data_IF_666907855798
#
_entry.id   IF_666907855798
#
_cell.length_a   1.000
_cell.length_b   1.000
_cell.length_c   1.000
_cell.angle_alpha   90.00
_cell.angle_beta   90.00
_cell.angle_gamma   90.00
#
_symmetry.space_group_name_H-M   'P 1'
#
loop_
_entity.id
_entity.type
_entity.pdbx_description
1 polymer ?
#
# COMPACT_ATOMS: atom_id res chain seq x y z
N UNK A 1 -15.94 7.19 11.23
CA UNK A 1 -15.01 6.59 11.44
C UNK A 1 -14.62 5.43 10.79
N UNK A 2 -14.21 5.57 9.34
CA UNK A 2 -14.01 4.10 8.66
C UNK A 2 -13.09 4.21 7.41
N UNK A 3 -11.82 4.73 8.01
CA UNK A 3 -10.32 5.17 6.91
C UNK A 3 -9.40 4.27 7.25
N UNK A 4 -9.19 3.38 7.84
CA UNK A 4 -8.24 2.53 8.27
C UNK A 4 -6.93 1.69 7.09
N UNK A 5 -7.74 1.29 6.39
CA UNK A 5 -7.40 0.84 5.24
C UNK A 5 -6.85 1.98 4.15
N UNK A 6 -7.47 2.38 3.74
CA UNK A 6 -7.00 3.97 3.04
C UNK A 6 -6.07 4.60 3.78
N UNK A 7 -5.93 4.64 4.66
CA UNK A 7 -5.13 5.62 5.81
C UNK A 7 -3.28 4.79 5.07
N UNK A 8 -3.35 3.53 5.52
CA UNK A 8 -2.61 2.70 5.38
C UNK A 8 -2.12 2.63 3.85
N UNK A 9 -2.63 2.46 2.66
CA UNK A 9 -2.29 2.66 1.16
C UNK A 9 -2.08 4.23 1.49
N UNK A 10 -2.47 5.37 1.67
CA UNK A 10 -1.61 6.50 1.71
C UNK A 10 0.00 6.75 2.21
N UNK A 11 0.31 6.50 3.01
CA UNK A 11 1.15 6.08 4.07
C UNK A 11 2.31 5.02 2.83
N UNK A 12 1.92 3.76 2.41
CA UNK A 12 2.49 3.05 1.40
C UNK A 12 2.97 4.44 -0.28
N UNK A 13 2.11 4.61 -0.44
CA UNK A 13 2.31 4.81 -1.60
C UNK A 13 3.18 6.31 -1.65
N UNK A 14 3.31 6.92 -0.02
CA UNK A 14 4.29 8.03 0.44
C UNK A 14 5.57 7.27 0.36
N UNK A 15 5.75 5.76 0.31
CA UNK A 15 7.31 5.31 0.63
C UNK A 15 8.33 5.98 -0.40
N UNK A 16 9.49 6.06 0.03
CA UNK A 16 10.53 6.03 -1.19
C UNK A 16 10.80 4.59 -1.83
N UNK A 17 10.51 4.49 -3.38
CA UNK A 17 10.79 3.30 -3.92
C UNK A 17 12.29 3.19 -4.33
N UNK A 18 12.59 1.90 -3.84
CA UNK A 18 14.54 1.87 -4.15
C UNK A 18 14.27 1.09 -5.03
N UNK A 19 15.51 0.98 -6.45
CA UNK A 19 15.23 0.54 -7.95
C UNK A 19 15.86 -0.83 -7.55
N UNK A 20 16.77 -0.70 -6.88
CA UNK A 20 17.82 -2.66 -6.84
C UNK A 20 17.11 -3.31 -5.81
N UNK A 21 16.17 -3.07 -4.63
CA UNK A 21 14.97 -3.41 -3.69
C UNK A 21 14.11 -4.24 -4.62
N UNK A 22 13.90 -3.02 -5.30
CA UNK A 22 12.28 -3.34 -6.09
C UNK A 22 12.68 -4.41 -7.23
N UNK A 23 13.72 -4.72 -7.79
CA UNK A 23 14.27 -5.25 -8.81
C UNK A 23 14.37 -6.76 -8.24
N UNK A 24 15.30 -6.67 -7.02
CA UNK A 24 15.25 -8.10 -6.49
C UNK A 24 14.47 -8.55 -5.95
N UNK A 25 13.74 -8.12 -5.30
CA UNK A 25 12.38 -8.60 -4.91
C UNK A 25 11.42 -9.01 -5.84
N UNK A 26 10.84 -8.73 -7.02
CA UNK A 26 10.11 -8.66 -7.81
C UNK A 26 10.69 -9.90 -8.48
N UNK A 27 11.75 -10.31 -8.67
CA UNK A 27 12.33 -11.07 -9.66
C UNK A 27 12.84 -12.17 -9.32
N UNK A 28 12.14 -12.79 -8.00
CA UNK A 28 11.98 -13.90 -7.14
C UNK A 28 10.84 -13.93 -6.24
N UNK A 29 10.07 -13.04 -6.41
CA UNK A 29 8.79 -13.76 -5.56
C UNK A 29 8.34 -14.78 -6.06
N UNK A 30 7.80 -15.37 -5.54
CA UNK A 30 6.74 -16.40 -5.88
C UNK A 30 5.78 -16.30 -4.56
N UNK A 31 4.76 -16.89 -5.27
CA UNK A 31 3.46 -16.95 -4.52
C UNK A 31 2.66 -18.40 -4.75
N UNK A 32 2.35 -19.31 -3.99
CA UNK A 32 1.81 -20.28 -3.66
C UNK A 32 0.36 -20.38 -3.00
N UNK A 33 -0.42 -19.58 -3.24
CA UNK A 33 -2.17 -19.64 -2.80
C UNK A 33 -2.12 -21.14 -2.11
N UNK A 34 -2.58 -21.26 -1.03
CA UNK A 34 -3.43 -22.45 -0.34
C UNK A 34 -4.75 -22.73 -1.03
N UNK A 35 -5.21 -23.58 -1.79
CA UNK A 35 -6.47 -24.48 -1.86
C UNK A 35 -7.69 -23.79 -1.81
N UNK A 36 -8.59 -23.78 -2.05
CA UNK A 36 -9.90 -22.67 -1.49
C UNK A 36 -10.38 -23.82 -0.54
N UNK A 37 -10.45 -25.00 -0.83
CA UNK A 37 -10.79 -25.89 0.67
C UNK A 37 -10.21 -26.19 1.75
N UNK A 38 -8.79 -25.45 1.73
CA UNK A 38 -7.79 -25.61 3.06
C UNK A 38 -8.20 -24.50 3.61
N UNK A 39 -8.99 -24.38 4.96
CA UNK A 39 -8.45 -23.91 6.00
C UNK A 39 -6.97 -23.23 7.00
N UNK A 40 -6.81 -22.30 7.04
CA UNK A 40 -5.86 -22.15 7.87
C UNK A 40 -5.80 -22.76 9.57
N UNK A 41 -5.29 -23.42 9.84
CA UNK A 41 -5.25 -24.15 11.09
C UNK A 41 -4.16 -23.83 11.43
N UNK A 42 -4.42 -23.06 13.26
CA UNK A 42 -3.86 -21.88 13.39
C UNK A 42 -3.02 -22.89 14.48
N UNK A 43 -3.03 -24.24 14.39
CA UNK A 43 -1.96 -24.53 15.44
C UNK A 43 -1.51 -26.16 14.67
N UNK A 44 -0.96 -25.75 13.55
CA UNK A 44 -0.70 -26.84 12.08
C UNK A 44 0.70 -27.17 12.88
N UNK A 45 0.58 -28.60 13.73
CA UNK A 45 1.97 -29.77 13.38
C UNK A 45 3.08 -29.30 12.76
N UNK A 46 2.93 -29.01 11.33
CA UNK A 46 3.63 -29.03 10.29
C UNK A 46 4.66 -27.66 10.53
N UNK A 47 3.68 -27.01 10.77
CA UNK A 47 4.30 -25.46 10.71
C UNK A 47 3.50 -24.54 9.82
N UNK A 48 3.33 -22.79 9.79
CA UNK A 48 2.92 -22.74 8.46
C UNK A 48 3.29 -22.44 7.73
N UNK A 49 1.94 -22.77 6.54
CA UNK A 49 2.03 -23.05 5.82
C UNK A 49 2.83 -21.58 4.57
N UNK A 50 4.26 -21.75 3.96
CA UNK A 50 4.70 -20.80 3.26
C UNK A 50 4.01 -20.78 1.90
N UNK A 51 3.23 -19.29 1.64
CA UNK A 51 2.69 -19.28 0.71
C UNK A 51 3.70 -18.02 -0.23
N UNK A 52 4.08 -17.08 0.83
CA UNK A 52 5.20 -16.15 -0.32
C UNK A 52 6.51 -16.51 0.08
N UNK A 53 7.60 -16.60 -1.19
CA UNK A 53 8.92 -16.25 -1.30
C UNK A 53 9.61 -15.69 -1.67
N UNK A 54 10.39 -14.85 -1.67
CA UNK A 54 11.56 -14.04 -2.41
C UNK A 54 12.86 -13.62 -1.61
N UNK A 55 13.60 -12.94 -2.38
CA UNK A 55 14.68 -12.44 -1.72
C UNK A 55 14.95 -10.99 -1.78
N UNK A 56 15.59 -10.85 -0.82
CA UNK A 56 14.93 -9.06 0.43
C UNK A 56 16.79 -9.02 0.69
N UNK A 57 17.56 -8.19 0.24
CA UNK A 57 18.50 -7.62 0.84
C UNK A 57 19.91 -9.12 0.32
N UNK A 58 19.92 -9.45 -0.23
CA UNK A 58 20.64 -10.90 -0.32
C UNK A 58 20.36 -12.46 0.48
N UNK A 59 19.11 -12.17 1.08
CA UNK A 59 18.93 -13.38 2.25
C UNK A 59 17.28 -13.15 1.27
N UNK A 60 17.02 -14.64 1.23
CA UNK A 60 15.66 -15.78 1.03
C UNK A 60 15.07 -15.64 2.29
N UNK A 61 13.61 -15.35 2.19
CA UNK A 61 12.66 -15.26 3.05
C UNK A 61 11.33 -16.24 2.08
N UNK A 62 11.22 -17.23 3.37
CA UNK A 62 9.70 -18.09 3.39
C UNK A 62 9.30 -17.47 4.38
N UNK A 63 7.54 -16.93 3.90
CA UNK A 63 6.66 -16.35 4.91
C UNK A 63 5.21 -16.80 5.14
N UNK A 64 4.07 -17.12 5.71
CA UNK A 64 2.77 -17.28 5.37
C UNK A 64 2.38 -16.16 4.72
N UNK A 65 1.24 -16.01 4.08
CA UNK A 65 0.37 -14.63 3.55
C UNK A 65 0.32 -13.50 4.63
N UNK A 66 -0.34 -14.14 5.91
CA UNK A 66 -0.38 -13.73 7.20
C UNK A 66 0.52 -12.95 7.69
N UNK A 67 1.74 -13.11 7.40
CA UNK A 67 2.88 -12.68 7.83
C UNK A 67 3.67 -11.85 6.87
N UNK A 68 3.51 -12.12 5.53
CA UNK A 68 3.84 -11.01 4.63
C UNK A 68 3.32 -10.03 4.31
N UNK A 69 1.41 -9.83 4.80
CA UNK A 69 0.78 -9.00 5.02
C UNK A 69 0.52 -7.79 5.59
N UNK A 70 1.73 -8.11 6.94
CA UNK A 70 1.35 -7.64 7.87
C UNK A 70 3.21 -6.74 8.02
N UNK A 71 3.94 -7.92 7.11
CA UNK A 71 5.25 -6.97 6.70
C UNK A 71 5.02 -5.64 5.63
N UNK A 72 4.14 -6.18 4.36
CA UNK A 72 3.75 -4.91 3.37
C UNK A 72 3.03 -3.81 4.42
N UNK A 73 2.75 -3.96 5.69
CA UNK A 73 1.65 -3.10 6.76
C UNK A 73 0.17 -2.59 6.06
N UNK A 74 -0.51 -3.61 4.95
CA UNK A 74 -1.97 -3.64 4.71
C UNK A 74 -2.80 -4.55 5.72
N UNK A 75 -2.47 -4.92 6.61
CA UNK A 75 -3.28 -5.89 7.89
C UNK A 75 -2.21 -5.51 8.70
N UNK A 76 -2.72 -5.15 10.19
CA UNK A 76 -1.88 -5.75 11.39
C UNK A 76 -2.28 -7.15 11.47
N UNK A 77 -1.79 -7.18 12.83
CA UNK A 77 -1.57 -8.52 13.63
C UNK A 77 -2.97 -8.86 13.94
N UNK A 78 -3.74 -7.86 14.61
CA UNK A 78 -5.19 -7.96 15.39
C UNK A 78 -5.75 -8.33 14.11
N UNK A 79 -6.00 -7.75 13.24
CA UNK A 79 -7.08 -7.98 12.12
C UNK A 79 -7.15 -9.28 11.15
N UNK A 80 -5.96 -9.65 11.62
CA UNK A 80 -6.05 -11.26 10.39
C UNK A 80 -7.00 -12.59 10.88
N UNK A 81 -7.59 -12.28 12.62
CA UNK A 81 -8.57 -12.94 12.61
C UNK A 81 -9.91 -12.73 13.00
N UNK A 82 -10.15 -11.64 12.21
CA UNK A 82 -11.85 -10.72 11.49
C UNK A 82 -12.02 -11.16 10.34
N UNK A 83 -13.33 -10.94 9.87
CA UNK A 83 -13.80 -10.99 9.23
C UNK A 83 -13.29 -9.86 7.68
N UNK A 84 -12.26 -9.53 7.85
CA UNK A 84 -11.70 -8.33 6.96
C UNK A 84 -11.04 -8.81 6.71
N UNK A 85 -9.96 -10.03 7.15
CA UNK A 85 -8.48 -10.74 6.39
C UNK A 85 -9.30 -12.04 6.02
N UNK A 86 -10.47 -12.43 6.82
CA UNK A 86 -10.73 -13.87 6.74
C UNK A 86 -12.00 -14.04 5.82
N UNK A 87 -12.68 -13.16 5.32
CA UNK A 87 -13.76 -13.01 4.05
C UNK A 87 -13.23 -13.18 2.76
N UNK A 88 -13.74 -13.87 1.64
CA UNK A 88 -13.23 -14.18 0.37
C UNK A 88 -13.22 -12.90 -0.51
N UNK A 89 -13.43 -12.49 -1.69
CA UNK A 89 -13.83 -12.05 -2.46
C UNK A 89 -14.97 -12.02 -2.79
N UNK A 90 -15.86 -10.79 -2.13
CA UNK A 90 -17.15 -10.78 -2.83
C UNK A 90 -17.76 -9.86 -4.00
N UNK A 91 -17.51 -10.39 -5.26
CA UNK A 91 -17.94 -9.20 -5.92
C UNK A 91 -19.41 -8.86 -6.34
N UNK A 92 -19.70 -7.48 -5.77
CA UNK A 92 -20.77 -7.04 -5.30
C UNK A 92 -21.89 -6.58 -6.99
N UNK A 93 -22.86 -7.25 -6.61
CA UNK A 93 -23.72 -6.93 -8.10
C UNK A 93 -22.83 -5.18 -8.94
N UNK A 94 -22.92 -5.77 -10.60
CA UNK A 94 -22.43 -4.86 -11.17
C UNK A 94 -23.41 -3.24 -10.96
N UNK A 95 -24.69 -3.11 -10.87
CA UNK A 95 -25.44 -2.48 -10.66
C UNK A 95 -25.23 -1.71 -9.13
N UNK A 96 -24.54 -2.64 -7.98
CA UNK A 96 -24.35 -1.81 -7.37
C UNK A 96 -22.86 -0.68 -7.13
N UNK A 97 -22.15 -1.30 -7.83
CA UNK A 97 -20.72 -0.67 -8.21
C UNK A 97 -20.99 0.48 -9.30
N UNK A 98 -22.11 1.09 -10.73
CA UNK A 98 -22.41 2.01 -10.97
C UNK A 98 -23.15 2.38 -10.01
N UNK A 99 -23.89 2.23 -9.30
CA UNK A 99 -24.82 3.40 -7.92
C UNK A 99 -23.75 4.11 -7.25
N UNK A 100 -22.45 3.16 -7.04
CA UNK A 100 -21.25 3.86 -6.19
C UNK A 100 -20.70 4.32 -7.13
N UNK A 101 -20.60 4.68 -8.43
CA UNK A 101 -19.42 5.47 -9.27
C UNK A 101 -20.72 6.26 -9.21
N UNK A 102 -21.57 6.45 -9.39
CA UNK A 102 -22.47 8.16 -9.44
C UNK A 102 -22.10 8.69 -8.08
N UNK A 103 -22.25 8.05 -6.79
CA UNK A 103 -21.64 9.09 -5.32
C UNK A 103 -20.38 9.73 -5.57
N UNK A 104 -19.22 9.21 -6.75
CA UNK A 104 -18.51 9.63 -6.67
C UNK A 104 -17.64 10.39 -7.77
N UNK A 105 -18.57 10.68 -8.62
CA UNK A 105 -17.93 10.96 -10.21
C UNK A 105 -18.85 12.43 -11.01
N UNK A 106 -18.62 13.09 -11.70
CA UNK A 106 -19.63 13.97 -12.65
C UNK A 106 -20.38 13.47 -13.27
N UNK A 107 -20.40 12.33 -14.05
CA UNK A 107 -21.01 11.76 -15.16
C UNK A 107 -21.44 9.81 -14.53
N UNK A 108 -21.94 9.50 -15.75
CA UNK A 108 -22.50 8.20 -15.88
C UNK A 108 -21.11 7.36 -16.06
N UNK A 109 -20.94 5.60 -15.28
CA UNK A 109 -19.97 5.24 -16.28
C UNK A 109 -20.08 4.64 -17.44
N UNK A 110 -19.30 4.47 -18.36
CA UNK A 110 -19.17 4.65 -19.98
C UNK A 110 -19.65 2.94 -19.96
N UNK A 111 -19.92 3.32 -21.41
CA UNK A 111 -20.79 1.39 -21.86
C UNK A 111 -19.69 0.95 -22.08
N UNK A 112 -18.16 1.22 -21.90
CA UNK A 112 -17.37 0.43 -22.41
C UNK A 112 -16.75 -0.34 -20.57
N UNK A 113 -17.48 -0.49 -19.74
CA UNK A 113 -17.40 -0.68 -18.79
C UNK A 113 -15.90 -0.17 -18.27
N UNK A 114 -15.73 1.17 -18.53
CA UNK A 114 -14.67 2.23 -18.46
C UNK A 114 -15.21 3.76 -18.29
N UNK A 115 -14.40 4.47 -17.42
CA UNK A 115 -14.74 6.26 -17.11
C UNK A 115 -13.26 6.56 -16.95
N UNK A 116 -13.14 7.62 -17.40
CA UNK A 116 -12.06 8.36 -17.08
C UNK A 116 -11.80 8.74 -16.08
N UNK A 117 -10.47 8.50 -14.83
CA UNK A 117 -10.25 8.66 -13.50
C UNK A 117 -10.22 10.06 -13.25
N UNK A 118 -10.19 11.12 -13.84
CA UNK A 118 -10.59 12.74 -13.78
C UNK A 118 -11.91 12.80 -13.85
N UNK A 119 -13.00 12.16 -13.83
CA UNK A 119 -14.12 11.97 -13.59
C UNK A 119 -15.15 12.40 -12.26
N UNK A 120 -13.72 11.50 -11.30
CA UNK A 120 -14.23 11.44 -10.34
C UNK A 120 -13.88 12.84 -8.91
N UNK A 121 -14.19 13.36 -8.69
CA UNK A 121 -14.52 14.05 -7.95
C UNK A 121 -13.79 14.50 -7.31
N UNK A 122 -13.41 13.70 -5.75
CA UNK A 122 -12.54 13.53 -4.97
C UNK A 122 -11.60 13.50 -5.45
N UNK A 123 -10.33 14.72 -5.23
CA UNK A 123 -9.00 14.48 -5.46
C UNK A 123 -8.54 12.99 -4.75
N UNK A 124 -8.71 13.32 -3.76
CA UNK A 124 -8.29 11.70 -2.59
C UNK A 124 -8.73 10.64 -2.95
N UNK A 125 -9.89 10.38 -3.43
CA UNK A 125 -10.84 8.93 -4.59
C UNK A 125 -9.65 9.08 -5.84
N UNK A 126 -9.48 10.07 -6.89
CA UNK A 126 -8.47 9.56 -7.56
C UNK A 126 -6.99 9.66 -7.18
N UNK A 127 -6.59 9.53 -6.13
CA UNK A 127 -5.52 9.08 -5.67
C UNK A 127 -5.34 7.57 -5.45
N UNK A 128 -6.21 7.61 -4.48
CA UNK A 128 -6.45 5.90 -4.36
C UNK A 128 -6.73 5.10 -5.37
N UNK A 129 -7.46 5.54 -6.55
CA UNK A 129 -7.36 5.01 -7.71
C UNK A 129 -6.00 5.03 -8.67
N UNK A 130 -5.33 5.97 -8.21
CA UNK A 130 -3.87 5.55 -8.78
C UNK A 130 -2.80 4.81 -7.98
N UNK A 131 -2.92 4.77 -6.82
CA UNK A 131 -2.49 3.41 -6.07
C UNK A 131 -2.92 1.84 -6.42
N UNK A 132 -4.51 1.96 -6.61
CA UNK A 132 -4.96 0.61 -6.95
C UNK A 132 -4.26 0.51 -8.47
N UNK A 133 -4.48 1.47 -9.48
CA UNK A 133 -4.32 1.22 -10.50
C UNK A 133 -2.45 0.87 -10.82
N UNK A 134 -1.60 0.60 -10.11
CA UNK A 134 -0.17 1.40 -10.11
C UNK A 134 0.39 -0.21 -8.82
N UNK A 135 -0.69 -0.43 -8.31
CA UNK A 135 -0.06 -1.86 -7.29
C UNK A 135 -0.66 -2.83 -7.02
N UNK A 136 -2.22 -2.93 -7.04
CA UNK A 136 -3.12 -3.54 -6.86
C UNK A 136 -3.56 -4.52 -8.03
N UNK A 137 -3.85 -3.43 -9.25
CA UNK A 137 -4.10 -3.49 -10.26
C UNK A 137 -3.50 -3.39 -11.26
N UNK A 138 -2.17 -3.28 -11.35
CA UNK A 138 -1.40 -2.57 -12.29
C UNK A 138 -1.25 -2.70 -13.63
N UNK A 139 -1.57 -1.32 -14.53
CA UNK A 139 -2.16 -1.72 -15.96
C UNK A 139 -0.59 -0.86 -16.48
N UNK A 140 -0.26 -2.07 -17.76
CA UNK A 140 0.77 -0.94 -17.96
C UNK A 140 0.52 0.37 -19.22
N UNK A 141 -0.65 0.26 -19.55
CA UNK A 141 -1.78 1.26 -20.07
C UNK A 141 -3.04 1.55 -19.94
N UNK A 142 -3.41 3.37 -20.28
CA UNK A 142 -4.70 3.18 -19.55
C UNK A 142 -5.18 3.55 -18.02
N UNK A 143 -4.05 4.39 -17.46
CA UNK A 143 -4.06 4.57 -16.34
C UNK A 143 -5.18 5.71 -15.65
N UNK A 144 -5.18 6.25 -17.09
CA UNK A 144 -6.21 7.58 -16.61
C UNK A 144 -7.63 7.19 -16.59
N UNK A 145 -7.51 5.69 -16.62
CA UNK A 145 -8.99 5.01 -16.54
C UNK A 145 -9.69 4.28 -16.07
N UNK A 146 -10.89 4.30 -14.89
CA UNK A 146 -11.18 3.61 -14.07
C UNK A 146 -12.16 2.78 -14.48
N UNK A 147 -11.91 1.27 -15.00
CA UNK A 147 -12.54 0.42 -15.27
C UNK A 147 -13.37 -0.52 -14.39
N UNK A 148 -14.01 -1.56 -14.11
CA UNK A 148 -14.67 -2.44 -13.27
C UNK A 148 -13.54 -2.66 -12.48
N UNK A 149 -12.62 -3.16 -12.22
CA UNK A 149 -11.66 -3.98 -11.31
C UNK A 149 -11.32 -2.39 -10.29
N UNK A 150 -10.87 -1.58 -11.27
CA UNK A 150 -11.11 -0.11 -10.55
C UNK A 150 -11.99 0.05 -9.44
N UNK A 151 -13.31 -0.18 -9.73
CA UNK A 151 -14.39 0.20 -9.24
C UNK A 151 -14.84 -0.28 -8.27
N UNK A 152 -14.57 -1.53 -8.38
CA UNK A 152 -14.61 -2.67 -7.23
C UNK A 152 -13.35 -2.32 -6.03
N UNK A 153 -12.21 -2.14 -6.53
CA UNK A 153 -11.24 -2.17 -5.38
C UNK A 153 -11.90 -0.69 -4.65
N UNK A 154 -11.82 0.34 -5.35
CA UNK A 154 -12.47 1.66 -4.91
C UNK A 154 -13.67 1.38 -4.11
N UNK A 155 -14.71 0.51 -4.60
CA UNK A 155 -15.81 0.78 -3.23
C UNK A 155 -15.44 0.05 -2.44
N UNK A 156 -14.37 -1.05 -2.06
CA UNK A 156 -14.58 -1.31 -0.49
C UNK A 156 -13.69 -0.76 0.47
N UNK A 157 -12.36 -0.14 -0.57
CA UNK A 157 -11.74 1.06 0.43
C UNK A 157 -12.57 2.17 0.39
N UNK A 158 -13.43 2.45 -0.12
CA UNK A 158 -14.39 4.06 0.45
C UNK A 158 -15.45 3.66 1.05
N UNK A 159 -16.20 2.81 1.21
CA UNK A 159 -17.72 1.74 1.79
C UNK A 159 -16.68 0.91 3.08
N UNK A 160 -16.10 0.47 3.06
CA UNK A 160 -15.04 0.49 4.61
C UNK A 160 -15.67 -1.34 4.70
N UNK A 161 -15.56 -2.18 3.50
CA UNK A 161 -16.41 -3.24 3.45
C UNK A 161 -14.58 -4.72 3.16
N UNK A 162 -15.10 -5.91 3.19
CA UNK A 162 -13.99 -6.65 3.52
C UNK A 162 -13.89 -7.11 1.83
N UNK A 163 -12.44 -6.99 1.71
CA UNK A 163 -11.79 -7.82 0.08
C UNK A 163 -10.76 -8.50 0.58
N UNK A 164 -10.37 -9.37 -0.29
CA UNK A 164 -9.10 -10.20 0.30
C UNK A 164 -8.45 -9.50 -0.92
N UNK A 165 -7.63 -8.32 -0.24
CA UNK A 165 -6.70 -7.23 -1.12
C UNK A 165 -5.02 -7.83 -0.99
N UNK A 166 -5.25 -8.37 0.07
CA UNK A 166 -4.04 -9.31 0.51
C UNK A 166 -3.42 -10.18 -0.50
N UNK A 167 -4.69 -10.84 -1.17
CA UNK A 167 -4.32 -12.07 -2.20
C UNK A 167 -4.20 -11.67 -3.90
N UNK A 168 -4.68 -10.29 -3.89
CA UNK A 168 -4.35 -9.43 -5.15
C UNK A 168 -3.38 -9.50 -4.98
N UNK A 169 -3.13 -8.43 -3.92
CA UNK A 169 -1.45 -7.69 -3.88
C UNK A 169 -0.44 -8.81 -4.23
N UNK A 170 -0.69 -10.16 -3.57
CA UNK A 170 0.42 -11.14 -3.40
C UNK A 170 0.64 -11.55 -4.66
N UNK A 171 -0.63 -12.05 -5.68
CA UNK A 171 -0.85 -12.31 -7.13
C UNK A 171 0.18 -11.59 -7.96
N UNK A 172 -0.41 -10.14 -7.70
CA UNK A 172 0.35 -9.21 -8.28
C UNK A 172 1.72 -9.60 -8.39
N UNK A 173 2.52 -9.29 -7.45
CA UNK A 173 3.97 -9.55 -6.99
C UNK A 173 4.76 -10.87 -7.61
N UNK A 174 4.16 -11.99 -7.72
CA UNK A 174 4.02 -12.68 -8.77
C UNK A 174 4.25 -12.89 -9.78
N UNK A 175 3.87 -12.06 -10.49
CA UNK A 175 3.55 -11.75 -11.78
C UNK A 175 3.82 -10.57 -12.50
N UNK A 176 4.63 -9.58 -11.38
CA UNK A 176 5.30 -8.37 -11.64
C UNK A 176 6.52 -8.15 -12.79
N UNK A 177 7.23 -9.66 -12.41
CA UNK A 177 8.70 -9.65 -12.84
C UNK A 177 8.61 -9.42 -14.55
N UNK A 178 7.42 -9.70 -15.33
CA UNK A 178 7.16 -9.93 -16.53
C UNK A 178 6.69 -9.01 -17.17
N UNK A 179 6.83 -7.42 -16.29
CA UNK A 179 6.23 -6.14 -17.11
C UNK A 179 7.42 -5.51 -17.18
N UNK A 180 7.67 -4.73 -18.72
CA UNK A 180 8.17 -4.07 -19.53
C UNK A 180 8.75 -2.84 -19.11
N UNK A 181 7.75 -2.62 -18.46
CA UNK A 181 7.88 -0.92 -17.93
C UNK A 181 8.45 -0.85 -16.39
N UNK A 182 9.34 -1.04 -16.03
CA UNK A 182 10.50 -0.54 -14.78
C UNK A 182 9.58 0.59 -14.09
N UNK A 183 9.90 1.50 -14.69
CA UNK A 183 9.35 3.41 -14.32
C UNK A 183 8.02 2.71 -13.21
N UNK A 184 6.89 2.29 -13.56
CA UNK A 184 6.02 1.64 -13.19
C UNK A 184 6.39 0.74 -11.98
N UNK A 185 6.89 -0.01 -11.81
CA UNK A 185 6.92 -1.14 -10.52
C UNK A 185 7.37 -0.46 -9.84
N UNK A 186 8.55 0.35 -9.81
CA UNK A 186 8.66 1.21 -8.62
C UNK A 186 7.86 2.02 -8.12
N UNK A 187 6.60 2.88 -9.29
CA UNK A 187 5.98 3.70 -8.45
C UNK A 187 4.77 3.17 -7.33
N UNK A 188 4.26 2.21 -7.58
CA UNK A 188 3.22 1.69 -7.25
C UNK A 188 3.21 0.85 -6.02
N UNK A 189 4.49 0.04 -6.65
CA UNK A 189 4.79 -1.47 -5.54
C UNK A 189 5.88 -1.50 -4.75
N UNK A 190 6.67 0.10 -5.05
CA UNK A 190 7.89 -0.06 -4.73
C UNK A 190 7.89 0.21 -3.20
N UNK A 191 6.73 1.48 -2.86
CA UNK A 191 6.25 1.61 -1.61
C UNK A 191 5.98 0.58 -0.52
N UNK A 192 5.29 -0.58 -0.92
CA UNK A 192 4.88 -1.80 0.07
C UNK A 192 6.62 -2.68 -0.13
N UNK A 193 7.06 -2.33 -1.19
CA UNK A 193 8.35 -3.66 -0.99
C UNK A 193 9.52 -2.61 0.34
N UNK A 194 9.37 -1.24 0.08
CA UNK A 194 10.01 -0.33 1.00
C UNK A 194 9.62 -0.51 2.48
N UNK A 195 8.65 -1.10 2.57
CA UNK A 195 7.82 -1.20 4.33
C UNK A 195 8.36 -2.58 4.23
N UNK A 196 8.35 -3.60 3.47
CA UNK A 196 8.62 -4.96 3.55
C UNK A 196 10.45 -4.91 4.35
N UNK A 197 11.01 -4.18 3.39
CA UNK A 197 12.32 -4.07 3.68
C UNK A 197 12.59 -3.82 5.12
N UNK A 198 12.05 -2.40 5.06
CA UNK A 198 12.26 -2.04 6.82
C UNK A 198 11.85 -2.52 7.73
N UNK A 199 10.66 -3.76 7.53
CA UNK A 199 9.84 -4.15 8.94
C UNK A 199 11.21 -5.51 8.77
N UNK A 200 11.75 -6.26 8.16
CA UNK A 200 13.07 -7.22 8.33
C UNK A 200 14.17 -5.91 8.51
N UNK A 201 13.91 -4.86 9.38
CA UNK A 201 15.50 -4.35 9.98
C UNK A 201 16.36 -3.82 8.81
N UNK A 202 15.61 -3.90 7.34
CA UNK A 202 16.66 -3.23 6.75
C UNK A 202 16.54 -1.87 5.83
N UNK A 203 17.65 -0.68 6.59
CA UNK A 203 17.41 0.72 6.31
C UNK A 203 17.86 1.16 5.03
N UNK A 204 16.68 1.44 3.75
CA UNK A 204 17.96 1.60 2.55
C UNK A 204 18.36 3.16 2.90
N UNK A 205 19.80 3.25 2.84
CA UNK A 205 20.53 4.60 2.92
C UNK A 205 20.37 5.46 1.55
N UNK A 206 19.74 6.77 1.81
CA UNK A 206 19.84 7.27 0.01
C UNK A 206 21.45 7.23 -0.05
N UNK A 207 22.13 7.37 0.63
CA UNK A 207 23.65 7.20 0.09
C UNK A 207 23.84 5.50 -0.53
N UNK A 208 23.74 4.61 0.04
CA UNK A 208 24.26 3.48 -0.29
C UNK A 208 23.57 2.89 -1.87
N UNK A 209 22.38 3.35 -2.12
CA UNK A 209 22.46 3.10 -3.59
C UNK A 209 22.64 3.91 -4.53
N UNK A 210 23.39 5.04 -4.56
CA UNK A 210 24.01 6.14 -5.10
C UNK A 210 24.73 5.15 -6.30
N UNK A 211 24.28 4.26 -7.09
CA UNK A 211 25.46 4.02 -7.72
C UNK A 211 24.99 5.39 -9.18
N UNK A 212 25.96 6.41 -9.48
CA UNK A 212 26.19 7.24 -10.44
C UNK A 212 24.72 7.34 -11.46
N UNK A 213 23.98 8.18 -10.81
CA UNK A 213 23.06 8.72 -12.16
C UNK A 213 21.49 7.74 -12.94
N UNK A 214 20.83 8.37 -12.30
CA UNK A 214 19.19 7.71 -12.56
C UNK A 214 18.55 6.82 -11.12
N UNK A 215 19.06 6.93 -10.11
CA UNK A 215 18.64 6.13 -9.30
C UNK A 215 18.05 6.74 -7.84
N UNK A 216 17.62 8.36 -7.97
CA UNK A 216 16.80 8.67 -7.09
C UNK A 216 15.62 7.96 -6.58
N UNK A 217 15.39 7.35 -5.38
CA UNK A 217 14.06 7.26 -4.72
C UNK A 217 12.84 7.96 -5.21
N UNK A 218 11.79 7.13 -6.41
CA UNK A 218 10.72 7.60 -7.09
C UNK A 218 9.69 7.73 -5.73
N UNK A 219 8.93 8.88 -5.24
CA UNK A 219 7.54 8.68 -4.79
C UNK A 219 6.69 8.42 -5.83
N UNK A 220 5.32 7.79 -5.95
CA UNK A 220 4.53 7.30 -6.40
C UNK A 220 3.87 8.85 -6.73
N UNK A 221 4.10 9.18 -7.92
CA UNK A 221 2.80 10.51 -8.66
C UNK A 221 2.84 11.66 -7.83
N UNK A 222 4.41 12.00 -6.93
CA UNK A 222 4.69 13.40 -6.81
C UNK A 222 3.93 14.54 -7.36
N UNK A 223 4.27 14.69 -8.46
CA UNK A 223 4.02 16.20 -9.30
C UNK A 223 2.52 16.34 -9.38
N UNK A 224 1.50 14.79 -10.04
CA UNK A 224 0.08 14.47 -9.50
C UNK A 224 -0.25 15.07 -8.23
N UNK A 225 -0.26 14.40 -7.05
CA UNK A 225 -0.35 15.15 -5.85
C UNK A 225 -0.05 16.31 -5.50
N UNK A 226 0.96 17.03 -6.17
CA UNK A 226 1.46 18.58 -6.09
C UNK A 226 0.10 19.42 -6.53
N UNK A 227 0.23 18.90 -7.78
CA UNK A 227 -1.06 19.40 -8.75
C UNK A 227 -2.59 19.40 -8.40
N UNK A 228 -3.04 18.29 -7.36
CA UNK A 228 -4.27 18.05 -6.70
C UNK A 228 -4.11 19.09 -6.10
N UNK A 229 -3.95 19.47 -5.55
CA UNK A 229 -3.64 20.46 -4.08
C UNK A 229 -3.80 19.35 -2.89
N UNK A 230 -3.72 18.31 -2.56
CA UNK A 230 -4.17 17.25 -1.91
C UNK A 230 -2.67 17.01 -0.75
N UNK A 231 -1.64 18.22 -1.00
CA UNK A 231 -0.72 18.01 -0.25
C UNK A 231 0.45 19.34 -0.10
N UNK A 232 0.80 19.13 1.19
CA UNK A 232 1.82 20.15 1.16
C UNK A 232 2.85 19.81 1.64
N UNK A 233 4.18 20.85 1.00
CA UNK A 233 5.58 20.14 1.91
C UNK A 233 5.84 21.28 3.21
N UNK A 234 5.76 20.17 4.60
CA UNK A 234 6.20 20.27 5.51
C UNK A 234 7.90 20.43 5.94
N UNK A 235 8.51 21.18 6.21
CA UNK A 235 9.87 21.86 6.71
C UNK A 235 10.47 20.20 7.74
N UNK A 236 11.16 20.23 7.22
CA UNK A 236 12.18 18.40 8.43
C UNK A 236 10.80 17.71 8.12
N UNK A 237 9.74 17.61 7.56
CA UNK A 237 9.09 16.23 7.35
C UNK A 237 9.01 16.02 5.90
N UNK A 238 8.94 17.19 4.96
CA UNK A 238 8.41 16.89 3.70
C UNK A 238 7.21 16.45 3.28
N UNK A 239 6.77 16.55 2.18
CA UNK A 239 5.34 16.30 1.88
C UNK A 239 4.42 15.63 2.17
N UNK A 240 3.31 15.95 2.34
CA UNK A 240 2.49 15.34 3.44
C UNK A 240 0.66 15.21 2.87
N UNK A 241 0.09 15.29 3.06
CA UNK A 241 -1.58 15.47 2.82
C UNK A 241 -2.20 15.91 3.17
N UNK A 242 -2.74 17.16 2.87
CA UNK A 242 -3.34 17.99 3.83
C UNK A 242 -4.94 18.29 4.30
N UNK A 243 -5.43 17.30 5.09
CA UNK A 243 -6.78 17.28 5.40
C UNK A 243 -7.92 18.57 5.53
N UNK A 244 -9.15 18.72 5.61
CA UNK A 244 -10.12 19.11 4.58
C UNK A 244 -9.99 20.84 5.66
N UNK A 245 -8.80 21.18 6.46
CA UNK A 245 -9.07 22.38 7.25
C UNK A 245 -7.25 22.75 7.09
N UNK A 246 -6.73 22.23 5.98
CA UNK A 246 -5.08 22.37 5.94
C UNK A 246 -4.60 22.00 6.89
N UNK A 247 -4.88 20.97 7.46
CA UNK A 247 -4.18 19.76 8.82
C UNK A 247 -3.56 19.35 8.39
N UNK A 248 -2.30 19.07 8.39
CA UNK A 248 -1.40 17.52 8.22
C UNK A 248 -2.14 16.26 8.25
N UNK A 249 -2.41 15.76 7.61
CA UNK A 249 -3.09 14.04 7.62
C UNK A 249 -1.73 13.40 8.02
N UNK A 250 -2.23 12.83 9.27
CA UNK A 250 -0.91 12.00 9.96
C UNK A 250 -1.87 10.52 9.76
N UNK A 251 -1.35 9.68 9.07
CA UNK A 251 -2.18 8.61 8.78
C UNK A 251 -2.40 7.93 10.78
N UNK A 252 -3.21 7.34 10.97
CA UNK A 252 -3.48 7.20 12.01
C UNK A 252 -2.26 6.21 12.97
N UNK A 253 -1.73 5.41 11.98
CA UNK A 253 -0.53 4.44 12.35
C UNK A 253 0.58 5.12 12.85
N UNK A 254 1.06 5.92 11.76
CA UNK A 254 2.01 7.43 11.72
C UNK A 254 1.75 8.15 13.28
N UNK A 255 0.39 8.18 13.54
CA UNK A 255 0.05 9.28 15.25
C UNK A 255 0.54 8.13 16.30
N UNK A 256 0.55 6.94 15.93
CA UNK A 256 0.80 5.80 17.01
C UNK A 256 2.00 5.86 16.67
N UNK A 257 2.63 5.80 16.29
CA UNK A 257 4.45 5.82 16.27
C UNK A 257 5.34 7.19 16.56
N UNK A 258 4.38 8.15 16.23
CA UNK A 258 4.61 9.50 16.54
C UNK A 258 4.65 9.62 17.95
N UNK A 259 3.51 9.39 18.79
CA UNK A 259 3.08 9.95 19.84
C UNK A 259 3.79 8.22 20.90
N UNK A 260 4.56 7.13 20.23
CA UNK A 260 5.33 6.33 21.13
C UNK A 260 6.95 6.61 21.03
N UNK A 261 7.24 7.63 19.97
CA UNK A 261 8.49 8.26 19.74
C UNK A 261 8.50 9.87 20.74
N UNK A 262 7.74 9.94 20.64
CA UNK A 262 7.59 11.39 22.12
C UNK A 262 7.25 11.04 23.18
N UNK A 263 6.80 10.15 23.46
CA UNK A 263 6.71 9.57 24.69
C UNK A 263 8.06 8.89 25.49
N UNK A 264 8.40 7.98 24.07
CA UNK A 264 9.68 7.72 24.13
C UNK A 264 11.29 8.69 24.79
N UNK A 265 10.85 9.66 23.66
CA UNK A 265 12.23 11.08 24.02
C UNK A 265 11.81 11.61 25.13
N UNK A 266 10.70 12.01 25.89
CA UNK A 266 10.04 12.37 27.09
C UNK A 266 10.43 11.80 28.08
N UNK A 267 10.53 10.54 28.55
CA UNK A 267 10.95 9.42 29.19
C UNK A 267 12.63 9.59 29.52
N UNK A 268 13.30 9.90 27.89
CA UNK A 268 14.84 9.79 27.83
C UNK A 268 15.14 11.53 28.28
N UNK A 269 14.47 12.69 27.94
CA UNK A 269 14.42 13.65 28.93
C UNK A 269 14.46 14.05 30.29
N UNK A 270 13.26 13.30 30.41
CA UNK A 270 13.27 13.33 31.91
C UNK A 270 14.59 12.31 32.48
N UNK A 271 14.74 11.12 32.11
CA UNK A 271 15.75 10.83 33.22
C UNK A 271 17.58 11.33 32.73
N UNK A 272 17.65 11.90 32.17
CA UNK A 272 18.82 13.01 31.65
C UNK A 272 18.63 14.25 32.83
N UNK A 273 17.35 14.19 33.38
CA UNK A 273 17.05 15.18 34.12
C UNK A 273 17.10 15.04 35.50
N UNK A 274 17.46 13.71 35.87
CA UNK A 274 17.39 13.33 36.92
C UNK A 274 19.24 12.91 37.15
N UNK A 275 19.59 12.94 36.31
CA UNK A 275 21.44 12.94 36.25
C UNK A 275 22.19 13.91 36.26
N UNK A 276 21.67 14.86 36.77
CA UNK A 276 22.80 15.80 36.70
C UNK A 276 22.80 16.22 38.45
N UNK A 277 23.70 16.14 39.03
CA UNK A 277 24.21 16.47 40.52
C UNK A 277 23.88 17.62 41.06
#
# INVERSE_FOLDING_TARGET
MRIKLCDRLFDIGYKPSYKVMACEFLSTFGFAPRPADQREELDDPDGPWIEASFRLAGQWHEISLREFVVHCGLYRVEELDTAIYAEGIHMPPRTTLLRFWQTISTRRFGPKSKSRASLITDPLYRYLHKLIATSIAPREKSREWCNQGDLFYLYYLIWGETCAFHRCLAQWFAVAYHRQDMSVLYGGGGGYITRIVVSFGFFPSRTHYSARGRGDPVMLARQTLISMHVTRDFPGLGLRFTGAKELVFVPTALLDELLELAQSRHRVRLSRQMVMP
#
